data_IF_472916409979
#
_entry.id   IF_472916409979
#
_cell.length_a   1.000
_cell.length_b   1.000
_cell.length_c   1.000
_cell.angle_alpha   90.00
_cell.angle_beta   90.00
_cell.angle_gamma   90.00
#
_symmetry.space_group_name_H-M   'P 1'
#
loop_
_entity.id
_entity.type
_entity.pdbx_description
1 polymer ?
#
# COMPACT_ATOMS: atom_id res chain seq x y z
N UNK A 1 -5.79 66.18 -32.44
CA UNK A 1 -4.49 65.97 -32.51
C UNK A 1 -4.34 66.33 -30.71
N UNK A 2 -4.36 65.62 -29.48
CA UNK A 2 -3.76 64.04 -29.28
C UNK A 2 -4.67 63.45 -28.65
N UNK A 3 -5.31 62.42 -28.91
CA UNK A 3 -5.59 61.57 -27.75
C UNK A 3 -4.71 60.41 -28.05
N UNK A 4 -3.80 60.23 -27.26
CA UNK A 4 -2.90 59.25 -27.19
C UNK A 4 -2.24 59.04 -26.45
N UNK A 5 -2.38 59.25 -24.60
CA UNK A 5 -1.05 59.28 -24.01
C UNK A 5 -1.61 57.92 -22.69
N UNK A 6 -3.28 57.98 -22.40
CA UNK A 6 -3.54 57.09 -21.45
C UNK A 6 -3.92 55.88 -21.58
N UNK A 7 -3.78 54.93 -22.09
CA UNK A 7 -3.69 53.53 -22.74
C UNK A 7 -2.55 52.92 -22.83
N UNK A 8 -1.26 53.26 -22.45
CA UNK A 8 -0.74 52.18 -22.70
C UNK A 8 0.12 52.05 -21.33
N UNK A 9 0.32 52.94 -20.78
CA UNK A 9 0.44 52.92 -18.94
C UNK A 9 -0.55 51.51 -17.91
N UNK A 10 -1.65 51.61 -18.37
CA UNK A 10 -2.84 50.53 -18.06
C UNK A 10 -2.14 49.22 -18.62
N UNK A 11 -1.60 49.26 -19.62
CA UNK A 11 -0.95 47.62 -20.56
C UNK A 11 0.68 47.20 -19.72
N UNK A 12 1.16 47.93 -19.58
CA UNK A 12 2.05 47.50 -18.85
C UNK A 12 1.80 47.19 -17.35
N UNK A 13 0.92 48.01 -16.69
CA UNK A 13 0.41 47.61 -15.54
C UNK A 13 -0.57 46.26 -15.64
N UNK A 14 -1.17 45.65 -16.38
CA UNK A 14 -1.28 44.48 -16.10
C UNK A 14 -0.66 43.48 -16.21
N UNK A 15 0.23 43.84 -17.28
CA UNK A 15 1.10 42.92 -17.82
C UNK A 15 1.87 42.25 -16.17
N UNK A 16 2.42 43.22 -15.45
CA UNK A 16 3.07 43.10 -14.28
C UNK A 16 2.59 42.34 -13.08
N UNK A 17 1.39 42.27 -13.24
CA UNK A 17 0.11 41.86 -11.79
C UNK A 17 -0.01 40.21 -12.63
N UNK A 18 0.66 39.54 -13.52
CA UNK A 18 0.40 37.87 -13.97
C UNK A 18 1.52 37.23 -13.55
N UNK A 19 2.56 38.04 -12.93
CA UNK A 19 3.86 37.14 -11.91
C UNK A 19 2.88 36.52 -10.54
N UNK A 20 1.42 35.78 -10.80
CA UNK A 20 1.03 35.35 -10.10
C UNK A 20 1.87 34.12 -9.47
N UNK A 21 2.59 33.78 -8.26
CA UNK A 21 3.75 32.72 -8.34
C UNK A 21 2.43 31.50 -8.06
N UNK A 22 2.55 30.60 -8.98
CA UNK A 22 1.74 29.57 -8.86
C UNK A 22 2.71 28.56 -7.57
N UNK A 23 2.53 29.11 -6.44
CA UNK A 23 3.01 28.46 -5.28
C UNK A 23 2.11 27.10 -5.16
N UNK A 24 1.59 26.14 -5.82
CA UNK A 24 0.94 25.17 -6.11
C UNK A 24 1.31 23.95 -4.87
N UNK A 25 0.95 23.91 -3.85
CA UNK A 25 0.88 23.30 -2.49
C UNK A 25 0.57 22.17 -3.18
N UNK A 26 1.70 21.20 -3.17
CA UNK A 26 2.04 19.78 -3.76
C UNK A 26 1.44 18.74 -2.27
N UNK A 27 -0.52 18.84 -2.81
CA UNK A 27 -1.15 18.06 -1.42
C UNK A 27 -0.89 16.45 -1.61
N UNK A 28 -0.60 15.79 -2.73
CA UNK A 28 0.18 14.72 -2.57
C UNK A 28 1.40 14.61 -1.67
N UNK A 29 2.48 16.04 -1.39
CA UNK A 29 3.34 15.48 0.40
C UNK A 29 3.00 15.28 1.46
N UNK A 30 1.48 16.28 1.49
CA UNK A 30 0.31 16.02 2.73
C UNK A 30 0.15 14.97 3.25
N UNK A 31 0.07 13.87 2.09
CA UNK A 31 -0.72 12.62 2.20
C UNK A 31 0.30 11.20 2.72
N UNK A 32 1.90 12.03 2.51
CA UNK A 32 2.78 10.99 2.75
C UNK A 32 3.20 10.82 4.20
N UNK A 33 3.17 10.16 5.20
CA UNK A 33 3.77 10.58 6.53
C UNK A 33 5.29 9.65 6.40
N UNK A 34 5.98 10.87 6.25
CA UNK A 34 7.41 10.85 6.35
C UNK A 34 7.96 10.21 7.49
N UNK A 35 7.25 11.03 8.75
CA UNK A 35 8.07 10.63 10.20
C UNK A 35 6.62 10.44 10.99
N UNK A 36 6.96 9.19 11.80
CA UNK A 36 6.31 9.08 13.49
C UNK A 36 6.74 9.58 14.31
N UNK A 37 5.75 9.85 15.35
CA UNK A 37 6.07 11.04 16.35
C UNK A 37 5.88 9.76 17.86
N UNK A 38 7.35 9.90 17.86
CA UNK A 38 7.11 9.24 19.35
C UNK A 38 7.74 10.32 21.13
N UNK A 39 6.82 10.26 21.46
CA UNK A 39 7.03 10.90 23.12
C UNK A 39 7.28 10.42 23.91
N UNK A 40 8.44 10.82 24.04
CA UNK A 40 9.33 9.95 25.17
C UNK A 40 8.92 10.52 26.88
N UNK A 41 9.17 9.33 27.72
CA UNK A 41 8.37 9.95 29.05
C UNK A 41 9.23 10.54 30.14
N UNK A 42 10.61 11.28 29.34
CA UNK A 42 11.37 11.76 30.43
C UNK A 42 11.37 13.35 29.71
N UNK A 43 10.61 14.55 30.95
CA UNK A 43 10.37 15.53 30.60
C UNK A 43 12.11 16.36 30.44
N UNK A 44 12.08 17.03 29.60
CA UNK A 44 13.29 18.09 29.44
C UNK A 44 12.80 19.59 29.36
N UNK A 45 14.22 20.29 30.21
CA UNK A 45 13.25 21.57 30.52
C UNK A 45 13.94 22.47 29.66
N UNK A 46 13.30 23.72 29.07
CA UNK A 46 13.55 24.58 27.61
C UNK A 46 14.85 24.83 27.83
N UNK A 47 15.56 24.70 26.82
CA UNK A 47 17.11 25.43 26.98
C UNK A 47 17.01 27.30 26.37
N UNK A 48 17.61 28.39 27.54
CA UNK A 48 17.72 29.54 27.07
C UNK A 48 18.02 29.55 25.69
N UNK A 49 18.90 28.90 24.90
CA UNK A 49 19.29 28.96 23.51
C UNK A 49 18.91 28.38 22.47
N UNK A 50 18.36 29.10 21.39
CA UNK A 50 17.55 28.34 20.32
C UNK A 50 18.33 27.02 19.81
N UNK A 51 17.79 25.77 19.43
CA UNK A 51 18.97 24.45 19.47
C UNK A 51 18.78 24.38 17.86
N UNK A 52 19.50 24.16 17.42
CA UNK A 52 19.22 24.28 15.21
C UNK A 52 18.16 22.20 15.68
N UNK A 53 17.40 22.15 14.72
CA UNK A 53 16.72 20.73 14.53
C UNK A 53 15.43 20.99 15.76
N UNK A 54 15.51 21.98 16.60
CA UNK A 54 14.39 21.55 17.44
C UNK A 54 13.18 22.92 17.32
N UNK A 55 12.20 21.54 17.50
CA UNK A 55 10.70 22.86 17.27
C UNK A 55 9.97 22.47 18.71
N UNK A 56 9.19 23.55 19.35
CA UNK A 56 8.61 24.20 20.05
C UNK A 56 7.05 23.67 19.97
N UNK A 57 6.50 22.68 20.06
CA UNK A 57 4.67 22.85 19.77
C UNK A 57 4.18 22.43 21.11
N UNK A 58 2.77 23.21 21.59
CA UNK A 58 1.56 23.15 22.30
C UNK A 58 0.32 22.34 22.19
N UNK A 59 0.30 21.43 23.22
CA UNK A 59 -1.36 20.57 22.61
C UNK A 59 -2.24 21.31 22.68
N UNK A 60 -3.90 21.17 22.07
CA UNK A 60 -5.26 22.01 22.72
C UNK A 60 -4.94 22.08 24.18
N UNK A 61 -4.53 21.37 25.31
CA UNK A 61 -4.62 21.22 26.08
C UNK A 61 -3.85 22.26 27.01
N UNK A 62 -2.67 22.86 26.47
CA UNK A 62 -1.63 23.78 26.64
C UNK A 62 -0.40 22.82 27.19
N UNK A 63 -0.40 21.57 26.99
CA UNK A 63 0.74 21.02 27.50
C UNK A 63 2.24 20.99 25.89
N UNK A 64 3.33 21.76 26.40
CA UNK A 64 4.44 22.23 25.88
C UNK A 64 5.08 20.89 25.87
N UNK A 65 5.57 20.51 24.54
CA UNK A 65 6.57 19.37 23.89
C UNK A 65 7.71 19.97 23.17
N UNK A 66 9.07 19.66 23.38
CA UNK A 66 9.88 19.88 22.47
C UNK A 66 10.12 18.42 21.54
N UNK A 67 10.17 19.17 20.29
CA UNK A 67 10.20 18.26 19.00
C UNK A 67 11.43 18.22 18.47
N UNK A 68 12.16 16.99 18.31
CA UNK A 68 13.49 16.90 17.63
C UNK A 68 13.25 16.22 16.21
N UNK A 69 13.41 17.26 14.75
CA UNK A 69 14.14 16.47 13.70
C UNK A 69 14.87 15.43 13.64
N UNK A 70 14.84 14.10 13.24
CA UNK A 70 15.92 13.44 12.60
C UNK A 70 16.56 14.00 11.60
N UNK A 71 17.76 13.89 11.48
CA UNK A 71 18.67 13.96 10.30
C UNK A 71 18.43 13.15 9.39
N UNK A 72 17.99 13.64 8.28
CA UNK A 72 17.61 12.98 6.94
C UNK A 72 19.36 13.07 6.12
N UNK A 73 19.54 11.44 6.32
CA UNK A 73 21.04 11.22 4.93
C UNK A 73 20.43 11.56 4.10
N UNK A 74 20.32 12.97 3.61
CA UNK A 74 19.70 12.67 1.90
C UNK A 74 20.37 14.15 1.54
N UNK A 75 21.73 14.82 1.51
CA UNK A 75 23.12 15.87 1.09
C UNK A 75 24.34 16.18 1.84
N UNK A 76 25.01 15.20 0.74
CA UNK A 76 26.53 15.10 1.10
C UNK A 76 27.31 15.78 2.23
N UNK A 77 27.79 14.77 2.72
CA UNK A 77 29.13 15.58 2.86
C UNK A 77 29.91 14.07 3.38
N UNK A 78 31.17 13.60 2.99
CA UNK A 78 31.63 11.81 2.83
C UNK A 78 31.67 11.37 4.08
N UNK A 79 31.06 10.54 4.43
CA UNK A 79 31.62 9.22 5.53
C UNK A 79 31.47 8.32 4.79
N UNK A 80 31.92 7.25 3.87
CA UNK A 80 31.09 5.92 3.52
C UNK A 80 31.54 5.15 5.01
N UNK A 81 30.56 5.20 6.09
CA UNK A 81 30.08 3.72 6.54
C UNK A 81 29.19 3.31 5.54
N UNK A 82 29.75 1.86 5.50
CA UNK A 82 29.40 0.49 4.34
C UNK A 82 28.67 0.07 5.74
N UNK A 83 27.34 0.28 6.03
CA UNK A 83 26.63 -0.41 6.66
C UNK A 83 26.04 -1.36 5.49
N UNK A 84 26.91 -2.87 5.44
CA UNK A 84 25.67 -3.50 4.92
C UNK A 84 24.85 -4.08 5.76
N UNK A 85 23.86 -2.89 5.69
CA UNK A 85 21.92 -3.52 5.68
C UNK A 85 22.35 -4.66 4.70
N UNK A 86 22.34 -6.18 5.59
CA UNK A 86 21.79 -6.87 5.48
C UNK A 86 20.23 -7.35 5.45
N UNK A 87 19.57 -6.02 4.80
CA UNK A 87 18.48 -5.92 4.22
C UNK A 87 17.87 -7.08 3.42
N UNK A 88 17.84 -8.35 4.26
CA UNK A 88 17.15 -9.37 4.12
C UNK A 88 15.37 -8.97 3.47
N UNK A 89 16.05 -9.06 1.66
CA UNK A 89 14.90 -8.59 1.26
C UNK A 89 13.89 -10.01 1.80
N UNK A 90 13.29 -10.01 2.52
CA UNK A 90 12.42 -11.22 2.84
C UNK A 90 11.64 -11.49 1.51
N UNK A 91 11.86 -12.02 0.74
CA UNK A 91 10.87 -12.25 -0.14
C UNK A 91 10.03 -13.21 0.37
N UNK A 92 8.39 -11.93 0.14
CA UNK A 92 7.18 -13.00 0.76
C UNK A 92 7.11 -13.95 -0.03
N UNK A 93 7.50 -14.68 -1.25
CA UNK A 93 7.81 -16.47 -1.52
C UNK A 93 8.21 -16.91 -0.73
N UNK A 94 9.05 -16.88 0.02
CA UNK A 94 9.85 -17.48 0.63
C UNK A 94 9.03 -17.55 1.90
N UNK A 95 8.34 -16.82 2.78
CA UNK A 95 7.71 -16.78 4.09
C UNK A 95 6.63 -17.88 3.70
N UNK A 96 5.66 -17.79 2.16
CA UNK A 96 4.82 -18.65 1.51
C UNK A 96 5.38 -20.06 1.58
N UNK A 97 6.20 -20.08 1.07
CA UNK A 97 6.72 -21.16 0.76
C UNK A 97 6.48 -22.78 1.03
N UNK A 98 6.61 -22.73 3.05
CA UNK A 98 6.13 -23.75 3.42
C UNK A 98 4.46 -24.08 3.42
N UNK A 99 3.23 -22.94 2.56
CA UNK A 99 1.89 -23.14 2.23
C UNK A 99 1.78 -24.37 1.43
N UNK A 100 3.05 -24.34 0.47
CA UNK A 100 3.62 -25.40 -0.99
C UNK A 100 3.26 -27.11 -0.59
N UNK A 101 3.20 -27.07 0.43
CA UNK A 101 3.61 -28.41 1.25
C UNK A 101 3.05 -28.72 2.15
N UNK A 102 1.76 -27.87 3.07
CA UNK A 102 0.82 -27.88 3.55
C UNK A 102 -0.27 -28.57 2.93
N UNK A 103 -1.46 -29.25 4.19
CA UNK A 103 -2.62 -29.60 3.07
C UNK A 103 -3.53 -28.68 2.19
N UNK A 104 -4.21 -28.51 1.18
CA UNK A 104 -5.00 -27.60 1.16
C UNK A 104 -5.94 -26.62 1.68
N UNK A 105 -6.41 -25.36 1.66
CA UNK A 105 -6.94 -24.67 2.48
C UNK A 105 -8.18 -24.94 2.40
N UNK A 106 -9.61 -25.90 2.81
CA UNK A 106 -11.11 -25.66 2.56
C UNK A 106 -11.65 -24.12 3.16
N UNK A 107 -12.67 -24.09 2.56
CA UNK A 107 -13.47 -23.28 3.28
C UNK A 107 -15.30 -23.48 2.71
N UNK A 108 -15.92 -23.84 3.43
CA UNK A 108 -17.70 -24.52 2.70
C UNK A 108 -18.21 -22.12 3.25
N UNK A 109 -18.47 -22.00 1.95
CA UNK A 109 -19.68 -20.83 2.02
C UNK A 109 -20.80 -20.85 1.08
N UNK A 110 -22.26 -20.97 1.75
CA UNK A 110 -23.48 -21.15 1.16
C UNK A 110 -23.50 -22.94 0.54
N UNK A 111 -23.84 -22.69 -1.13
CA UNK A 111 -24.11 -23.98 -1.77
C UNK A 111 -22.35 -24.23 -2.07
N UNK A 112 -21.07 -23.57 -1.81
CA UNK A 112 -19.75 -24.05 -2.28
C UNK A 112 -19.16 -24.11 -1.41
N UNK A 113 -18.46 -25.36 -1.96
CA UNK A 113 -17.47 -25.14 -0.70
C UNK A 113 -15.75 -25.13 -1.97
N UNK A 114 -15.22 -24.09 -1.33
CA UNK A 114 -13.54 -23.67 -1.91
C UNK A 114 -12.23 -24.63 -1.71
N UNK A 115 -11.64 -24.64 -2.16
CA UNK A 115 -10.41 -25.30 -2.15
C UNK A 115 -9.36 -24.74 -2.73
N UNK A 116 -8.53 -24.24 -2.04
CA UNK A 116 -7.37 -23.34 -2.27
C UNK A 116 -6.28 -23.91 -2.21
N UNK A 117 -5.41 -24.51 -3.08
CA UNK A 117 -3.88 -25.04 -3.25
C UNK A 117 -2.46 -23.93 -3.48
N UNK A 118 -1.60 -23.99 -2.80
CA UNK A 118 -0.90 -22.76 -2.86
C UNK A 118 0.04 -22.87 -3.79
N UNK A 119 0.30 -21.87 -4.95
CA UNK A 119 1.02 -22.64 -6.11
C UNK A 119 0.29 -23.33 -7.06
N UNK A 120 -0.62 -24.18 -6.92
CA UNK A 120 -0.92 -24.88 -7.68
C UNK A 120 -2.57 -24.66 -8.50
N UNK A 121 -3.60 -24.29 -7.62
CA UNK A 121 -5.02 -23.90 -8.11
C UNK A 121 -6.15 -23.59 -7.34
N UNK A 122 -7.43 -23.34 -7.45
CA UNK A 122 -8.04 -23.04 -6.86
C UNK A 122 -9.78 -23.79 -7.68
N UNK A 123 -10.20 -24.81 -6.62
CA UNK A 123 -11.32 -25.60 -6.75
C UNK A 123 -12.81 -24.91 -6.08
N UNK A 124 -13.56 -25.26 -6.99
CA UNK A 124 -14.79 -24.57 -6.24
C UNK A 124 -16.17 -26.11 -6.57
N UNK A 125 -16.74 -26.60 -5.43
CA UNK A 125 -17.25 -28.07 -5.60
C UNK A 125 -18.72 -27.81 -4.90
N UNK A 126 -19.52 -28.71 -5.33
CA UNK A 126 -20.60 -29.04 -3.81
C UNK A 126 -20.23 -30.19 -2.98
N UNK A 127 -20.67 -29.74 -1.68
CA UNK A 127 -20.43 -31.28 -0.40
C UNK A 127 -22.08 -31.28 -0.25
N UNK A 128 -21.91 -33.03 0.36
CA UNK A 128 -23.29 -32.54 0.70
C UNK A 128 -22.90 -34.35 1.33
N UNK A 129 -23.28 -34.46 3.00
CA UNK A 129 -22.55 -35.47 3.28
C UNK A 129 -21.58 -36.12 3.68
N UNK A 130 -20.58 -35.43 3.22
CA UNK A 130 -19.19 -35.63 2.94
C UNK A 130 -18.55 -36.15 1.91
N UNK A 131 -19.05 -35.81 0.92
CA UNK A 131 -19.35 -36.29 -0.16
C UNK A 131 -19.18 -35.14 -1.80
N UNK A 132 -18.66 -35.49 -2.17
CA UNK A 132 -18.29 -34.20 -3.51
C UNK A 132 -19.71 -34.83 -4.58
N UNK A 133 -20.58 -33.86 -4.56
CA UNK A 133 -21.95 -34.04 -5.57
C UNK A 133 -22.05 -33.32 -6.58
N UNK A 134 -21.98 -33.46 -7.85
CA UNK A 134 -21.55 -32.73 -9.04
C UNK A 134 -20.45 -32.55 -9.46
N UNK A 135 -20.64 -31.32 -10.01
CA UNK A 135 -19.01 -30.79 -11.05
C UNK A 135 -18.12 -30.80 -10.07
N UNK A 136 -16.80 -30.25 -10.77
CA UNK A 136 -15.69 -29.72 -9.65
C UNK A 136 -15.43 -28.38 -11.03
N UNK A 137 -15.72 -27.33 -10.43
CA UNK A 137 -15.14 -26.16 -11.09
C UNK A 137 -13.68 -25.69 -11.12
N UNK A 138 -13.15 -25.66 -12.06
CA UNK A 138 -11.30 -25.26 -11.74
C UNK A 138 -12.17 -23.19 -11.69
N UNK A 139 -11.64 -22.27 -10.93
CA UNK A 139 -11.61 -21.51 -10.77
C UNK A 139 -10.51 -20.19 -11.40
N UNK A 140 -9.47 -21.21 -11.20
CA UNK A 140 -8.16 -20.82 -12.16
C UNK A 140 -6.73 -21.98 -11.60
N UNK A 141 -5.77 -21.50 -12.22
CA UNK A 141 -4.72 -22.21 -12.12
C UNK A 141 -3.11 -21.01 -11.63
N UNK A 142 -2.45 -21.25 -11.22
CA UNK A 142 -1.51 -20.58 -10.89
C UNK A 142 -0.50 -19.86 -11.86
N UNK A 143 -0.40 -18.74 -12.01
CA UNK A 143 0.26 -18.20 -12.86
C UNK A 143 1.13 -16.88 -12.55
N UNK A 144 1.15 -16.23 -11.76
CA UNK A 144 1.93 -15.20 -11.07
C UNK A 144 1.57 -14.45 -9.70
N UNK A 145 2.91 -14.16 -9.35
CA UNK A 145 2.96 -13.37 -7.99
C UNK A 145 2.99 -11.82 -8.20
N UNK A 146 2.44 -11.30 -7.37
CA UNK A 146 2.62 -9.51 -6.99
C UNK A 146 4.05 -9.30 -7.07
N UNK A 147 4.86 -8.71 -8.05
CA UNK A 147 6.29 -8.30 -8.11
C UNK A 147 6.40 -6.62 -6.94
N UNK A 148 7.06 -7.30 -6.04
CA UNK A 148 6.86 -5.71 -4.80
C UNK A 148 8.19 -4.94 -5.24
N UNK A 149 9.17 -5.13 -6.39
CA UNK A 149 10.33 -4.18 -6.77
C UNK A 149 9.60 -3.53 -7.94
N UNK A 150 8.77 -3.36 -8.35
CA UNK A 150 7.77 -2.40 -9.36
C UNK A 150 7.29 -1.64 -8.52
N UNK A 151 6.71 -1.48 -7.33
CA UNK A 151 5.48 -1.18 -6.97
C UNK A 151 5.88 0.16 -6.31
N UNK A 152 7.51 0.60 -6.05
CA UNK A 152 8.16 1.40 -5.39
C UNK A 152 7.77 2.23 -6.01
N UNK A 153 7.53 2.82 -7.23
CA UNK A 153 7.15 3.93 -7.70
C UNK A 153 5.29 4.33 -8.10
N UNK A 154 4.61 3.78 -7.48
CA UNK A 154 3.41 3.85 -7.49
C UNK A 154 2.56 4.04 -6.09
N UNK A 155 3.85 3.28 -4.94
CA UNK A 155 3.54 3.25 -3.47
C UNK A 155 3.38 4.57 -2.88
N UNK A 156 3.69 5.55 -3.53
CA UNK A 156 3.82 7.14 -2.52
C UNK A 156 2.80 7.90 -1.97
N UNK A 157 1.17 7.45 -2.76
CA UNK A 157 0.26 7.88 -2.43
C UNK A 157 -0.72 7.03 -1.53
N UNK A 158 -0.32 5.82 -1.58
CA UNK A 158 -1.09 4.55 -1.04
C UNK A 158 -0.47 3.22 0.19
N UNK A 159 0.53 3.86 1.14
CA UNK A 159 0.90 3.19 1.86
C UNK A 159 0.04 2.63 2.96
N UNK A 160 -1.45 3.28 3.13
CA UNK A 160 -2.27 2.36 3.75
C UNK A 160 -3.10 1.21 3.20
N UNK A 161 -3.10 1.40 1.88
CA UNK A 161 -4.10 0.47 1.08
C UNK A 161 -3.29 -0.79 0.63
N UNK A 162 -1.75 -1.02 0.69
CA UNK A 162 -1.45 -2.52 0.12
C UNK A 162 -0.66 -3.33 1.15
N UNK A 163 -0.88 -3.65 2.12
CA UNK A 163 -0.82 -4.19 3.10
C UNK A 163 -0.98 -6.27 3.00
N UNK A 164 -0.88 -6.24 1.58
CA UNK A 164 -1.66 -7.81 1.05
C UNK A 164 -0.40 -8.02 -0.07
N UNK A 165 -0.09 -9.44 -0.08
CA UNK A 165 0.69 -9.32 -0.76
C UNK A 165 -0.85 -10.79 -1.77
N UNK A 166 -0.50 -10.60 -3.30
CA UNK A 166 -1.51 -11.36 -4.36
C UNK A 166 -0.89 -11.87 -5.61
N UNK A 167 -1.52 -13.42 -5.62
CA UNK A 167 -1.27 -13.88 -6.57
C UNK A 167 -2.64 -14.49 -7.49
N UNK A 168 -2.19 -14.52 -9.11
CA UNK A 168 -3.20 -14.35 -9.62
C UNK A 168 -3.21 -15.89 -10.53
N UNK A 169 -4.56 -16.61 -10.62
CA UNK A 169 -5.09 -17.78 -11.03
C UNK A 169 -6.17 -17.24 -12.27
N UNK A 170 -5.64 -18.46 -13.08
CA UNK A 170 -5.98 -17.92 -14.58
C UNK A 170 -6.70 -18.65 -15.41
N UNK A 171 -7.39 -19.14 -16.26
CA UNK A 171 -7.68 -20.39 -17.45
C UNK A 171 -8.42 -21.61 -16.41
N UNK A 172 -9.51 -20.59 -15.94
CA UNK A 172 -9.97 -22.12 -14.64
C UNK A 172 -11.07 -22.84 -16.06
N UNK A 173 -12.22 -23.17 -15.46
CA UNK A 173 -13.09 -23.77 -16.14
C UNK A 173 -14.11 -22.39 -17.03
N UNK A 174 -14.79 -22.65 -18.19
CA UNK A 174 -15.44 -22.22 -19.03
C UNK A 174 -16.57 -21.94 -17.95
N UNK A 175 -16.84 -20.43 -17.61
CA UNK A 175 -18.34 -19.79 -17.76
C UNK A 175 -19.06 -20.10 -18.61
N UNK A 176 -20.42 -20.91 -18.08
CA UNK A 176 -21.55 -21.30 -19.03
C UNK A 176 -22.42 -19.94 -19.72
N UNK A 177 -22.45 -18.64 -18.57
CA UNK A 177 -23.18 -17.58 -18.32
C UNK A 177 -22.07 -16.57 -19.56
N UNK A 178 -20.82 -16.46 -19.71
CA UNK A 178 -19.93 -15.38 -20.20
C UNK A 178 -19.25 -15.81 -21.72
N UNK A 179 -18.77 -17.71 -21.22
CA UNK A 179 -17.89 -18.29 -22.39
C UNK A 179 -16.81 -18.32 -22.04
N UNK A 180 -16.31 -17.26 -21.01
CA UNK A 180 -14.42 -17.06 -20.73
C UNK A 180 -14.21 -18.09 -19.22
N UNK A 181 -12.69 -18.29 -19.89
CA UNK A 181 -12.14 -19.25 -18.76
C UNK A 181 -12.65 -18.03 -17.09
N UNK A 182 -12.88 -18.65 -16.49
CA UNK A 182 -12.59 -18.32 -15.13
C UNK A 182 -11.43 -18.36 -14.74
N UNK A 183 -11.28 -16.61 -13.65
CA UNK A 183 -9.82 -16.54 -12.77
C UNK A 183 -10.32 -15.72 -11.64
N UNK A 184 -9.50 -15.57 -11.03
CA UNK A 184 -9.24 -14.86 -9.62
C UNK A 184 -7.83 -14.33 -9.21
N UNK A 185 -8.24 -13.35 -7.83
CA UNK A 185 -6.67 -12.96 -7.65
C UNK A 185 -7.31 -13.66 -6.15
N UNK A 186 -5.68 -14.20 -5.32
CA UNK A 186 -5.72 -14.57 -3.91
C UNK A 186 -5.24 -13.54 -2.87
N UNK A 187 -5.82 -12.84 -2.22
CA UNK A 187 -4.89 -11.89 -1.01
C UNK A 187 -4.65 -12.39 0.00
N UNK A 188 -3.18 -12.19 0.15
CA UNK A 188 -2.53 -12.64 1.60
C UNK A 188 -2.25 -11.82 2.61
N UNK A 189 -3.16 -11.74 3.66
CA UNK A 189 -2.75 -10.83 4.67
C UNK A 189 -2.57 -11.45 6.09
N UNK A 190 -1.43 -10.62 6.32
CA UNK A 190 -0.96 -10.87 7.72
C UNK A 190 -1.85 -10.77 8.79
N UNK A 191 -2.04 -12.04 9.98
CA UNK A 191 -2.94 -11.76 10.91
C UNK A 191 -2.31 -12.51 12.16
N UNK A 192 -2.47 -12.38 13.26
CA UNK A 192 -1.64 -12.79 14.38
C UNK A 192 -2.59 -14.13 14.99
N UNK A 193 -3.33 -14.52 14.35
CA UNK A 193 -3.86 -16.18 14.47
C UNK A 193 -2.66 -17.31 14.42
N UNK A 194 -2.43 -18.45 14.77
CA UNK A 194 -2.35 -19.56 14.39
C UNK A 194 -2.89 -20.64 13.75
N UNK A 195 -2.45 -20.26 12.13
CA UNK A 195 -2.70 -20.50 10.95
C UNK A 195 -3.48 -20.07 10.11
N UNK A 196 -3.42 -21.00 8.81
CA UNK A 196 -3.52 -20.21 7.08
C UNK A 196 -5.22 -20.24 7.09
N UNK A 197 -5.89 -19.57 6.90
CA UNK A 197 -7.44 -20.03 6.79
C UNK A 197 -7.89 -19.37 5.11
N UNK A 198 -8.96 -19.26 4.66
CA UNK A 198 -9.75 -18.76 3.56
C UNK A 198 -10.44 -18.00 4.37
N UNK A 199 -10.21 -16.54 4.19
CA UNK A 199 -11.61 -15.44 4.61
C UNK A 199 -12.50 -14.70 3.20
N UNK A 200 -13.70 -15.34 3.43
CA UNK A 200 -14.26 -14.58 2.34
C UNK A 200 -14.58 -12.63 2.34
N UNK A 201 -13.51 -12.64 1.81
CA UNK A 201 -13.67 -10.84 1.92
C UNK A 201 -14.63 -10.52 0.87
N UNK A 202 -15.49 -9.43 1.12
CA UNK A 202 -16.58 -8.66 0.36
C UNK A 202 -16.58 -9.26 -1.17
N UNK A 203 -16.92 -9.94 -1.24
CA UNK A 203 -17.26 -10.60 -2.97
C UNK A 203 -16.09 -11.04 -3.67
N UNK A 204 -15.82 -12.19 -3.62
CA UNK A 204 -15.11 -12.76 -4.32
C UNK A 204 -16.70 -12.85 -5.83
N UNK A 205 -16.52 -12.27 -6.32
CA UNK A 205 -17.24 -12.03 -7.47
C UNK A 205 -16.80 -12.79 -8.19
N UNK A 206 -16.74 -14.08 -8.67
CA UNK A 206 -16.55 -15.15 -10.05
C UNK A 206 -17.52 -14.09 -11.18
N UNK A 207 -17.28 -13.32 -11.99
CA UNK A 207 -17.88 -13.47 -13.16
C UNK A 207 -17.91 -14.17 -14.18
#
# INVERSE_FOLDING_TARGET
MEEGGRKIVFLCSLLLFFRQMSCFLHIEELNEMKYGIEIQNTPVERPEALLPDVLYVASKYGQEYQCVLPKVSGQGEGEEAQEEENQQNFNISYLLAPMGKAPCLTKEKDWWTYEFCYGKNIRQYHMEEGEIKGDIYYIGFYESDKNWTNTSNEAAGSHRLQRYHSQKYINGTTCDLTGHYRQAEVRFLCEERMGDYINPGRQAVFV
#
